data_IF_960394109258
#
_entry.id   IF_960394109258
#
_cell.length_a   1.000
_cell.length_b   1.000
_cell.length_c   1.000
_cell.angle_alpha   90.00
_cell.angle_beta   90.00
_cell.angle_gamma   90.00
#
_symmetry.space_group_name_H-M   'P 1'
#
loop_
_entity.id
_entity.type
_entity.pdbx_description
1 polymer ?
#
# COMPACT_ATOMS: atom_id res chain seq x y z
N UNK A 1 3.63 17.85 7.69
CA UNK A 1 4.09 16.43 7.53
C UNK A 1 4.14 15.75 9.10
N UNK A 2 4.01 14.45 9.09
CA UNK A 2 4.59 13.30 10.44
C UNK A 2 5.66 12.74 9.90
N UNK A 3 6.64 12.22 10.31
CA UNK A 3 7.41 11.44 10.48
C UNK A 3 7.38 10.47 11.77
N UNK A 4 7.74 9.47 11.15
CA UNK A 4 6.93 8.59 12.05
C UNK A 4 8.22 7.35 12.29
N UNK A 5 9.02 7.01 13.06
CA UNK A 5 10.35 5.88 12.73
C UNK A 5 9.95 5.03 13.71
N UNK A 6 9.74 3.53 13.18
CA UNK A 6 8.93 2.59 13.73
C UNK A 6 9.88 1.42 12.97
N UNK A 7 9.66 0.15 13.85
CA UNK A 7 9.44 -1.21 13.21
C UNK A 7 8.79 -1.71 12.82
N UNK A 8 8.11 -2.63 11.59
CA UNK A 8 7.49 -3.46 11.73
C UNK A 8 6.99 -4.96 12.70
N UNK A 9 5.98 -4.55 13.71
CA UNK A 9 6.10 -5.49 14.57
C UNK A 9 5.54 -6.98 14.05
N UNK A 10 4.88 -7.14 12.73
CA UNK A 10 4.43 -8.50 12.89
C UNK A 10 5.70 -9.12 11.71
N UNK A 11 6.70 -8.82 11.37
CA UNK A 11 7.02 -9.73 9.89
C UNK A 11 8.49 -9.23 9.90
N UNK A 12 9.64 -9.03 11.32
CA UNK A 12 10.58 -8.60 11.15
C UNK A 12 11.94 -8.26 12.17
N UNK A 13 12.80 -9.29 12.19
CA UNK A 13 13.60 -9.14 13.54
C UNK A 13 14.12 -7.49 13.37
N UNK A 14 14.16 -7.03 14.88
CA UNK A 14 14.16 -5.97 15.08
C UNK A 14 15.47 -4.83 14.81
N UNK A 15 16.01 -5.78 13.39
CA UNK A 15 17.44 -5.11 13.18
C UNK A 15 17.37 -3.36 12.70
N UNK A 16 16.69 -3.23 11.80
CA UNK A 16 16.28 -2.07 10.95
C UNK A 16 15.17 -1.48 11.18
N UNK A 17 15.65 0.08 11.62
CA UNK A 17 14.44 1.03 11.57
C UNK A 17 14.24 1.75 9.97
N UNK A 18 12.70 1.97 10.26
CA UNK A 18 11.85 3.12 9.14
C UNK A 18 11.38 3.43 9.04
N UNK A 19 11.62 5.23 8.39
CA UNK A 19 10.96 6.17 8.82
C UNK A 19 10.00 6.18 7.72
N UNK A 20 9.00 6.69 8.02
CA UNK A 20 7.86 6.99 7.70
C UNK A 20 7.51 8.18 7.12
N UNK A 21 7.50 9.06 5.95
CA UNK A 21 7.12 10.27 6.15
C UNK A 21 6.04 10.75 5.14
N UNK A 22 4.78 11.12 6.14
CA UNK A 22 3.71 11.10 5.29
C UNK A 22 3.48 12.46 4.64
N UNK A 23 3.12 13.07 3.82
CA UNK A 23 2.80 13.96 2.83
C UNK A 23 1.54 14.36 2.85
N UNK A 24 1.34 15.61 2.68
CA UNK A 24 -0.12 16.36 2.54
C UNK A 24 -0.83 15.68 1.14
N UNK A 25 -2.02 15.65 1.41
CA UNK A 25 -2.68 14.54 0.09
C UNK A 25 -2.47 15.95 -1.31
N UNK A 26 -2.31 15.27 -2.50
CA UNK A 26 -2.51 16.44 -3.59
C UNK A 26 -4.00 16.94 -3.39
N UNK A 27 -5.15 16.07 -3.35
CA UNK A 27 -6.28 16.52 -3.70
C UNK A 27 -7.21 17.60 -2.61
N UNK A 28 -5.66 18.18 -1.64
CA UNK A 28 -6.68 19.43 -1.09
C UNK A 28 -6.81 20.11 -2.15
N UNK A 29 -7.98 21.51 -1.35
CA UNK A 29 -8.19 22.61 -1.57
C UNK A 29 -6.91 23.67 -2.12
N UNK A 30 -6.08 23.40 -1.41
CA UNK A 30 -4.63 24.03 -1.42
C UNK A 30 -3.38 23.43 -1.84
N UNK A 31 -3.81 23.22 -3.04
CA UNK A 31 -3.32 21.96 -4.18
C UNK A 31 -1.77 23.11 -4.82
N UNK A 32 -1.69 23.98 -4.27
CA UNK A 32 -0.01 24.96 -4.88
C UNK A 32 0.84 24.65 -3.78
N UNK A 33 0.34 25.17 -2.42
CA UNK A 33 1.18 24.53 -1.41
C UNK A 33 1.65 23.42 -0.90
N UNK A 34 0.33 22.33 -0.85
CA UNK A 34 0.90 20.76 -1.01
C UNK A 34 1.92 20.61 -1.62
N UNK A 35 1.63 20.91 -3.33
CA UNK A 35 2.81 20.29 -3.91
C UNK A 35 4.18 20.96 -3.59
N UNK A 36 4.72 21.88 -2.87
CA UNK A 36 5.33 23.03 -2.74
C UNK A 36 6.33 22.02 -1.57
N UNK A 37 5.39 21.60 -0.71
CA UNK A 37 5.94 21.09 0.72
C UNK A 37 6.45 19.30 -0.28
N UNK A 38 5.37 18.67 -0.52
CA UNK A 38 5.93 17.54 -0.64
C UNK A 38 7.51 17.62 -1.21
N UNK A 39 7.51 18.51 -2.60
CA UNK A 39 8.88 18.67 -3.32
C UNK A 39 9.87 19.27 -2.29
N UNK A 40 9.32 20.09 -1.32
CA UNK A 40 10.56 20.78 -0.36
C UNK A 40 11.25 19.16 0.28
N UNK A 41 10.11 18.29 0.80
CA UNK A 41 10.47 17.15 1.17
C UNK A 41 11.23 16.53 0.72
N UNK A 42 10.97 15.66 -0.80
CA UNK A 42 11.70 14.63 -1.12
C UNK A 42 12.69 15.23 -1.51
N UNK A 43 12.93 16.43 -1.53
CA UNK A 43 14.63 17.07 -2.29
C UNK A 43 15.22 16.96 -0.69
N UNK A 44 14.59 17.32 0.18
CA UNK A 44 15.47 17.66 1.53
C UNK A 44 15.58 15.94 2.26
N UNK A 45 15.28 14.94 2.02
CA UNK A 45 15.36 14.02 3.07
C UNK A 45 15.74 12.84 2.45
N UNK A 46 15.97 13.11 1.13
CA UNK A 46 16.67 12.44 -0.28
C UNK A 46 16.26 10.71 0.45
N UNK A 47 14.93 10.73 -0.11
CA UNK A 47 14.46 9.31 0.68
C UNK A 47 15.19 7.87 0.04
N UNK A 48 14.81 6.50 0.31
CA UNK A 48 15.44 5.64 -0.31
C UNK A 48 14.11 4.68 -1.00
N UNK A 49 13.07 4.94 -0.73
CA UNK A 49 11.44 5.18 -1.34
C UNK A 49 10.66 5.74 -1.21
N UNK A 50 9.81 6.73 -2.55
CA UNK A 50 8.44 6.99 -2.67
C UNK A 50 7.30 5.92 -2.89
N UNK A 51 6.79 5.95 -1.76
CA UNK A 51 5.07 5.17 -1.55
C UNK A 51 4.07 6.31 -2.45
N UNK A 52 3.92 5.71 -3.71
CA UNK A 52 2.49 6.64 -3.93
C UNK A 52 1.25 5.87 -4.10
N UNK A 53 0.34 6.56 -2.58
CA UNK A 53 -0.93 5.49 -3.10
C UNK A 53 -1.96 6.13 -3.84
N UNK A 54 -2.23 4.91 -4.72
CA UNK A 54 -3.41 5.35 -5.51
C UNK A 54 -4.94 4.69 -4.63
N UNK A 55 -6.00 5.84 -5.14
CA UNK A 55 -7.21 5.35 -4.76
C UNK A 55 -7.83 4.29 -5.69
N UNK A 56 -8.24 2.94 -5.36
CA UNK A 56 -8.55 1.89 -6.44
C UNK A 56 -9.80 2.18 -7.29
N UNK A 57 -10.65 3.14 -6.48
CA UNK A 57 -11.83 3.56 -6.83
C UNK A 57 -11.71 4.80 -7.43
N UNK A 58 -10.76 5.84 -8.01
CA UNK A 58 -10.47 6.92 -8.79
C UNK A 58 -9.34 6.71 -9.24
N UNK A 59 -9.05 6.24 -10.24
CA UNK A 59 -7.44 5.84 -10.71
C UNK A 59 -7.71 6.54 -12.36
N UNK A 60 -6.83 7.27 -12.32
CA UNK A 60 -7.01 8.56 -13.85
C UNK A 60 -7.36 9.90 -13.84
N UNK A 61 -7.34 10.79 -13.03
CA UNK A 61 -7.79 11.85 -12.78
C UNK A 61 -6.86 13.05 -13.23
N UNK A 62 -7.32 13.91 -14.47
CA UNK A 62 -6.32 14.62 -13.56
C UNK A 62 -5.21 15.25 -13.03
N UNK A 63 -5.97 15.22 -11.94
CA UNK A 63 -4.63 16.21 -10.48
C UNK A 63 -4.11 14.62 -9.97
N UNK A 64 -4.77 13.45 -10.38
CA UNK A 64 -3.57 12.13 -10.15
C UNK A 64 -2.41 12.10 -11.09
N UNK A 65 -2.65 12.35 -12.63
CA UNK A 65 -2.00 13.20 -13.31
C UNK A 65 -0.69 13.46 -13.29
N UNK A 66 -1.36 14.82 -13.14
CA UNK A 66 -0.19 15.85 -12.93
C UNK A 66 0.93 15.47 -11.74
N UNK A 67 0.39 14.94 -10.50
CA UNK A 67 1.06 14.40 -9.92
C UNK A 67 2.54 13.22 -10.00
N UNK A 68 1.75 12.04 -10.77
CA UNK A 68 2.54 11.43 -11.47
C UNK A 68 3.46 12.07 -11.68
N UNK A 69 3.20 12.73 -13.08
CA UNK A 69 4.36 13.38 -13.43
C UNK A 69 5.50 14.35 -12.48
N UNK A 70 5.03 15.18 -12.01
CA UNK A 70 5.56 15.77 -10.46
C UNK A 70 6.86 14.67 -10.23
N UNK A 71 6.38 13.28 -9.70
CA UNK A 71 7.07 12.22 -9.08
C UNK A 71 8.00 12.09 -9.54
N UNK A 72 7.64 11.39 -11.04
CA UNK A 72 9.23 11.04 -12.36
C UNK A 72 9.89 12.32 -12.54
N UNK A 73 9.27 13.63 -12.75
CA UNK A 73 10.31 14.62 -12.84
C UNK A 73 11.44 14.72 -11.55
N UNK A 74 11.01 14.65 -10.31
CA UNK A 74 11.40 15.46 -8.83
C UNK A 74 12.32 13.93 -8.64
N UNK A 75 11.34 12.82 -8.33
CA UNK A 75 12.00 11.44 -7.41
C UNK A 75 13.09 10.99 -8.56
N UNK A 76 14.10 10.72 -7.61
CA UNK A 76 15.39 9.97 -8.36
C UNK A 76 15.50 8.20 -7.78
N UNK A 77 14.68 8.46 -6.61
CA UNK A 77 14.28 6.93 -5.86
C UNK A 77 13.34 5.89 -6.50
N UNK A 78 13.32 4.67 -6.14
CA UNK A 78 12.61 3.68 -6.48
C UNK A 78 11.09 4.24 -5.88
N UNK A 79 10.23 4.16 -6.94
CA UNK A 79 8.73 4.74 -6.51
C UNK A 79 7.67 3.19 -6.48
N UNK A 80 7.12 3.17 -5.35
CA UNK A 80 6.45 2.08 -5.42
C UNK A 80 5.01 2.44 -5.48
N UNK A 81 4.23 2.26 -6.52
CA UNK A 81 2.75 2.36 -6.21
C UNK A 81 1.63 1.45 -6.42
N UNK A 82 1.02 1.85 -4.75
CA UNK A 82 0.12 0.90 -3.94
C UNK A 82 -1.07 1.20 -4.14
N UNK A 83 -2.54 0.58 -5.10
CA UNK A 83 -3.78 0.80 -4.83
C UNK A 83 -4.09 0.13 -3.50
N UNK A 84 -4.90 1.36 -3.41
CA UNK A 84 -5.93 1.10 -1.70
C UNK A 84 -7.02 0.98 -2.04
N UNK A 85 -8.02 0.75 -0.98
CA UNK A 85 -9.14 0.67 -1.00
C UNK A 85 -9.88 -0.51 -2.14
N UNK A 86 -9.06 -1.58 -2.15
CA UNK A 86 -9.59 -3.29 -3.33
C UNK A 86 -10.48 -4.02 -2.85
N UNK A 87 -10.56 -3.76 -1.03
CA UNK A 87 -11.47 -4.19 -0.56
C UNK A 87 -13.11 -3.71 -0.70
N UNK A 88 -12.93 -2.63 -1.50
CA UNK A 88 -14.50 -2.08 -2.00
C UNK A 88 -14.84 -3.27 -3.35
N UNK A 89 -14.01 -3.67 -4.19
CA UNK A 89 -14.23 -4.28 -5.33
C UNK A 89 -15.06 -5.36 -5.14
N UNK A 90 -16.52 -5.30 -6.13
CA UNK A 90 -17.52 -6.81 -6.28
C UNK A 90 -17.00 -7.32 -7.53
N UNK A 91 -17.07 -8.84 -7.21
CA UNK A 91 -16.81 -9.80 -7.92
C UNK A 91 -17.41 -9.80 -9.42
N UNK A 92 -18.53 -9.10 -9.60
CA UNK A 92 -19.26 -9.31 -11.01
C UNK A 92 -18.84 -7.92 -12.01
N UNK A 93 -17.97 -6.99 -10.91
CA UNK A 93 -18.20 -5.40 -12.01
C UNK A 93 -16.34 -5.13 -11.36
N UNK A 94 -16.05 -5.45 -10.58
CA UNK A 94 -14.42 -5.13 -10.37
C UNK A 94 -12.99 -6.15 -10.80
N UNK A 95 -12.18 -6.24 -11.18
CA UNK A 95 -11.03 -7.40 -11.58
C UNK A 95 -9.87 -6.66 -10.60
N UNK A 96 -8.89 -6.93 -9.67
CA UNK A 96 -8.32 -6.39 -9.21
C UNK A 96 -7.07 -6.53 -10.01
N UNK A 97 -6.87 -7.65 -10.54
CA UNK A 97 -5.99 -7.31 -11.65
C UNK A 97 -6.00 -7.14 -12.78
N UNK A 98 -6.87 -6.85 -13.50
CA UNK A 98 -7.42 -5.82 -14.31
C UNK A 98 -7.06 -4.70 -14.03
N UNK A 99 -7.61 -3.59 -12.93
CA UNK A 99 -7.35 -3.01 -12.65
C UNK A 99 -5.45 -2.46 -12.35
N UNK A 100 -4.50 -3.68 -11.35
CA UNK A 100 -3.62 -3.42 -11.53
C UNK A 100 -2.39 -3.39 -12.83
N UNK A 101 -2.97 -3.87 -14.29
CA UNK A 101 -2.61 -3.97 -15.61
C UNK A 101 -2.62 -2.73 -15.92
N UNK A 102 -4.09 -2.52 -15.91
CA UNK A 102 -4.29 -1.27 -16.35
C UNK A 102 -3.66 -0.02 -15.80
N UNK A 103 -3.27 0.47 -14.75
CA UNK A 103 -2.55 0.92 -13.56
C UNK A 103 -1.26 1.17 -14.22
N UNK A 104 -0.43 -0.08 -14.43
CA UNK A 104 0.68 0.09 -15.03
C UNK A 104 1.03 0.44 -16.53
N UNK A 105 -0.40 -0.01 -17.84
CA UNK A 105 0.13 0.59 -18.67
C UNK A 105 -0.27 2.63 -18.82
N UNK A 106 -1.21 3.00 -18.03
CA UNK A 106 -1.67 4.30 -17.91
C UNK A 106 0.66 4.81 -17.34
N UNK A 107 0.81 4.13 -16.39
CA UNK A 107 1.77 4.58 -15.67
C UNK A 107 3.34 4.46 -16.57
N UNK A 108 3.32 3.42 -17.69
CA UNK A 108 4.05 3.56 -18.80
C UNK A 108 3.88 4.53 -19.81
N UNK A 109 2.61 5.32 -20.16
CA UNK A 109 2.33 6.23 -21.18
C UNK A 109 2.43 7.17 -20.35
N UNK A 110 3.14 7.75 -19.00
CA UNK A 110 3.38 8.41 -18.64
C UNK A 110 4.60 8.58 -18.29
N UNK A 111 5.44 7.42 -19.01
CA UNK A 111 6.81 7.35 -19.00
C UNK A 111 7.64 6.47 -18.05
N UNK A 112 7.03 5.90 -16.76
CA UNK A 112 7.69 5.28 -15.80
C UNK A 112 7.70 4.13 -16.47
N UNK A 113 9.00 3.42 -16.28
CA UNK A 113 9.62 2.23 -16.95
C UNK A 113 9.29 1.10 -16.12
N UNK A 114 9.14 0.32 -16.78
CA UNK A 114 8.35 -1.01 -15.41
C UNK A 114 7.41 -0.79 -13.83
N UNK A 115 7.28 0.11 -14.05
CA UNK A 115 6.41 0.48 -12.88
C UNK A 115 5.90 -0.80 -11.76
N UNK A 116 6.73 -0.67 -10.71
CA UNK A 116 6.04 -1.43 -9.45
C UNK A 116 4.55 -1.37 -9.16
N UNK A 117 3.55 -2.00 -9.54
CA UNK A 117 2.20 -1.76 -8.70
C UNK A 117 1.69 -3.13 -7.80
N UNK A 118 1.38 -2.72 -6.65
CA UNK A 118 0.81 -3.47 -5.74
C UNK A 118 -0.58 -2.94 -4.88
N UNK A 119 -1.24 -4.08 -5.14
CA UNK A 119 -2.90 -3.87 -4.20
C UNK A 119 -2.92 -4.06 -2.66
N UNK A 120 -3.37 -3.21 -1.66
CA UNK A 120 -2.99 -3.11 -0.54
C UNK A 120 -4.94 -3.18 -0.52
N UNK A 121 -5.21 -3.38 1.21
CA UNK A 121 -6.23 -3.10 1.87
C UNK A 121 -5.85 -2.45 3.14
N UNK A 122 -5.50 -1.42 3.51
CA UNK A 122 -5.18 -0.83 4.46
C UNK A 122 -5.82 -0.95 5.62
N UNK A 123 -7.40 -0.71 5.30
CA UNK A 123 -8.41 -0.92 6.51
C UNK A 123 -8.65 -2.35 7.02
N UNK A 124 -8.49 -3.74 5.95
CA UNK A 124 -8.20 -4.92 6.13
C UNK A 124 -7.15 -5.19 7.38
N UNK A 125 -6.01 -4.63 7.48
CA UNK A 125 -4.52 -4.77 7.69
C UNK A 125 -4.65 -4.00 8.82
N UNK A 126 -5.16 -2.68 9.10
CA UNK A 126 -5.25 -2.17 10.35
C UNK A 126 -6.29 -2.90 11.17
N UNK A 127 -7.22 -3.56 11.04
CA UNK A 127 -8.21 -4.38 11.89
C UNK A 127 -7.31 -5.73 12.43
N UNK A 128 -6.87 -6.36 10.84
CA UNK A 128 -6.00 -7.58 11.75
C UNK A 128 -5.06 -7.19 12.38
N UNK A 129 -4.10 -5.99 12.29
CA UNK A 129 -3.29 -5.96 13.12
C UNK A 129 -3.74 -5.75 14.86
N UNK A 130 -5.09 -4.47 15.12
CA UNK A 130 -5.46 -4.56 16.05
C UNK A 130 -5.55 -5.35 16.83
N UNK A 131 -6.49 -7.04 16.35
CA UNK A 131 -6.95 -8.28 16.78
C UNK A 131 -5.95 -8.44 16.87
N UNK A 132 -4.87 -8.45 15.96
CA UNK A 132 -3.63 -9.53 16.51
C UNK A 132 -2.57 -9.31 17.72
N UNK A 133 -2.69 -7.87 18.01
CA UNK A 133 -2.34 -7.32 19.06
C UNK A 133 -3.62 -7.45 20.32
N UNK A 134 -4.35 -7.64 20.04
CA UNK A 134 -5.29 -7.66 21.53
C UNK A 134 -5.75 -6.15 21.34
N UNK A 135 -5.80 -5.32 20.91
CA UNK A 135 -6.57 -3.69 20.72
C UNK A 135 -7.70 -3.60 20.85
N UNK A 136 -8.10 -2.90 21.57
CA UNK A 136 -9.58 -3.11 21.38
C UNK A 136 -10.65 -2.69 20.44
N UNK A 137 -11.77 -3.01 19.80
CA UNK A 137 -12.08 -3.07 18.67
C UNK A 137 -13.45 -2.18 19.35
N UNK A 138 -14.24 -1.52 18.28
CA UNK A 138 -15.72 -0.75 18.48
C UNK A 138 -16.35 -2.31 17.62
N UNK A 139 -17.96 -2.63 18.16
CA UNK A 139 -18.24 -3.40 17.51
C UNK A 139 -18.74 -3.36 16.06
N UNK A 140 -18.52 -2.23 15.32
CA UNK A 140 -18.48 -2.38 13.92
C UNK A 140 -17.34 -2.62 13.10
N UNK A 141 -16.28 -2.06 13.73
CA UNK A 141 -14.78 -2.50 13.38
C UNK A 141 -14.91 -4.51 13.69
N UNK A 142 -15.58 -4.86 14.55
CA UNK A 142 -15.14 -6.48 14.82
C UNK A 142 -15.80 -6.65 13.39
N UNK A 143 -17.20 -6.12 12.94
CA UNK A 143 -18.62 -6.34 12.19
C UNK A 143 -17.35 -6.36 10.40
N UNK A 144 -16.29 -5.68 10.64
CA UNK A 144 -15.57 -5.29 9.45
C UNK A 144 -14.79 -6.07 9.11
N UNK A 145 -14.09 -6.57 10.40
CA UNK A 145 -12.90 -7.57 10.23
C UNK A 145 -13.48 -8.78 9.86
N UNK A 146 -14.41 -9.38 10.37
CA UNK A 146 -14.75 -10.74 9.96
C UNK A 146 -15.63 -10.66 8.14
N UNK A 147 -16.23 -9.92 7.98
CA UNK A 147 -17.17 -9.56 6.74
C UNK A 147 -15.48 -9.38 5.49
N UNK A 148 -14.62 -8.92 6.13
CA UNK A 148 -13.39 -8.23 4.94
C UNK A 148 -12.67 -10.20 4.94
N UNK A 149 -12.91 -10.59 6.12
CA UNK A 149 -11.89 -11.81 6.25
C UNK A 149 -12.25 -13.08 5.57
N UNK A 150 -13.11 -13.01 5.75
CA UNK A 150 -14.56 -13.72 4.25
C UNK A 150 -14.25 -13.37 3.30
N UNK A 151 -14.11 -12.22 2.34
CA UNK A 151 -13.84 -11.78 1.60
C UNK A 151 -12.36 -12.02 0.96
N UNK A 152 -11.49 -11.49 1.99
CA UNK A 152 -10.19 -11.68 1.10
C UNK A 152 -9.83 -12.79 1.14
N UNK A 153 -10.29 -14.19 1.42
CA UNK A 153 -10.21 -15.26 1.81
C UNK A 153 -10.22 -15.84 0.23
N UNK A 154 -11.02 -15.25 -0.14
CA UNK A 154 -11.35 -15.88 -2.01
C UNK A 154 -10.19 -15.40 -2.81
N UNK A 155 -9.92 -16.32 -3.44
CA UNK A 155 -8.81 -16.60 -4.55
C UNK A 155 -8.72 -15.35 -5.33
N UNK A 156 -10.11 -14.54 -5.99
CA UNK A 156 -10.60 -13.62 -6.94
C UNK A 156 -10.08 -11.74 -5.63
N UNK A 157 -10.14 -12.27 -4.51
CA UNK A 157 -9.75 -10.95 -4.16
C UNK A 157 -8.73 -11.01 -3.02
N UNK A 158 -7.70 -12.55 -2.89
CA UNK A 158 -6.70 -12.37 -2.02
C UNK A 158 -5.10 -11.47 -2.82
N UNK A 159 -5.08 -10.91 -2.16
CA UNK A 159 -3.62 -9.47 -2.46
C UNK A 159 -2.46 -9.75 -2.44
N UNK A 160 -2.44 -11.15 -1.31
CA UNK A 160 -0.89 -11.44 -1.36
C UNK A 160 -0.49 -12.25 -2.64
N UNK A 161 -1.69 -12.98 -2.82
CA UNK A 161 -0.22 -13.86 -4.78
C UNK A 161 -0.58 -12.57 -5.55
N UNK A 162 -0.88 -11.32 -5.63
CA UNK A 162 -0.63 -10.29 -6.40
C UNK A 162 0.25 -9.49 -6.63
N UNK A 163 1.78 -9.81 -5.74
CA UNK A 163 2.77 -9.07 -5.18
C UNK A 163 4.11 -9.91 -5.99
N UNK A 164 5.09 -9.58 -6.04
CA UNK A 164 6.28 -10.26 -7.02
C UNK A 164 6.44 -12.03 -5.95
N UNK A 165 7.18 -12.61 -6.18
CA UNK A 165 7.31 -13.74 -5.69
C UNK A 165 8.39 -13.31 -4.83
N UNK A 166 9.33 -12.23 -5.03
CA UNK A 166 10.65 -12.17 -4.30
C UNK A 166 10.10 -11.01 -2.87
N UNK A 167 8.92 -10.70 -2.79
CA UNK A 167 8.25 -10.35 -2.15
C UNK A 167 7.30 -10.74 -1.05
N UNK A 168 6.99 -12.07 -1.12
CA UNK A 168 6.54 -13.14 -0.61
C UNK A 168 6.59 -13.09 0.46
N UNK A 169 5.95 -12.93 1.45
CA UNK A 169 5.70 -12.64 2.96
C UNK A 169 6.15 -14.09 3.14
N UNK A 170 6.63 -14.39 4.33
CA UNK A 170 7.05 -15.64 5.44
C UNK A 170 5.49 -16.32 5.67
N UNK A 171 5.69 -17.75 4.78
CA UNK A 171 4.54 -18.83 5.11
C UNK A 171 4.11 -18.65 6.21
N UNK A 172 2.99 -18.65 6.42
CA UNK A 172 2.12 -18.44 7.22
C UNK A 172 2.13 -19.75 7.85
N UNK A 173 2.20 -20.59 9.24
CA UNK A 173 1.86 -21.76 9.38
C UNK A 173 0.37 -22.09 9.04
N UNK A 174 0.00 -23.59 9.35
CA UNK A 174 -0.93 -24.01 9.18
C UNK A 174 -2.04 -23.59 9.83
N UNK A 175 -1.37 -23.67 11.25
CA UNK A 175 -2.11 -22.91 12.38
C UNK A 175 -2.08 -21.48 12.81
N UNK A 176 -2.40 -21.12 11.58
CA UNK A 176 -1.97 -19.11 11.91
C UNK A 176 -3.75 -18.31 12.29
N UNK A 177 -3.53 -17.81 12.61
CA UNK A 177 -4.95 -17.01 13.47
C UNK A 177 -5.91 -16.19 12.57
N UNK A 178 -7.07 -16.20 12.83
CA UNK A 178 -7.39 -15.36 11.62
C UNK A 178 -7.29 -14.00 10.96
N UNK A 179 -6.95 -13.29 12.01
CA UNK A 179 -6.09 -11.74 12.15
C UNK A 179 -5.03 -12.60 11.25
N UNK A 180 -3.90 -13.19 11.34
CA UNK A 180 -3.03 -13.16 11.10
C UNK A 180 -2.96 -13.56 9.05
N UNK A 181 -4.08 -14.08 9.05
CA UNK A 181 -4.87 -14.69 7.60
C UNK A 181 -5.15 -13.18 7.04
N UNK A 182 -5.53 -12.69 7.76
CA UNK A 182 -6.19 -11.36 7.13
C UNK A 182 -5.72 -10.39 6.97
N UNK A 183 -3.99 -10.08 7.59
CA UNK A 183 -2.95 -9.65 7.53
C UNK A 183 -2.54 -9.87 6.03
N UNK A 184 -2.10 -11.22 5.81
CA UNK A 184 -1.29 -11.98 4.72
C UNK A 184 -2.44 -11.81 3.45
N UNK A 185 -4.07 -11.99 3.25
CA UNK A 185 -4.63 -11.79 2.43
C UNK A 185 -4.79 -9.88 1.94
N UNK A 186 -4.63 -8.76 3.04
CA UNK A 186 -4.85 -7.63 3.20
C UNK A 186 -3.41 -7.36 1.70
N UNK A 187 -2.62 -8.21 1.91
CA UNK A 187 -1.34 -7.61 1.39
C UNK A 187 -0.42 -7.12 2.23
N UNK A 188 -0.77 -6.31 3.28
CA UNK A 188 0.23 -6.12 4.11
C UNK A 188 1.43 -6.19 4.35
N UNK A 189 1.82 -7.94 4.74
CA UNK A 189 2.63 -8.43 4.81
C UNK A 189 3.66 -8.34 4.03
N UNK A 190 3.14 -8.55 2.55
CA UNK A 190 4.15 -8.34 1.36
C UNK A 190 4.64 -6.55 1.19
N UNK A 191 3.26 -6.02 1.60
CA UNK A 191 3.92 -4.38 1.08
C UNK A 191 5.22 -3.91 2.00
N UNK A 192 5.01 -4.47 3.55
CA UNK A 192 5.71 -4.31 4.57
C UNK A 192 7.35 -5.08 4.49
N UNK A 193 7.54 -6.32 3.98
CA UNK A 193 8.46 -6.53 2.77
C UNK A 193 9.48 -6.09 1.99
N UNK A 194 8.48 -6.10 1.40
CA UNK A 194 9.31 -4.67 0.57
C UNK A 194 9.74 -3.69 0.60
N UNK A 195 9.13 -3.09 1.56
CA UNK A 195 9.40 -1.86 2.47
C UNK A 195 10.86 -1.67 2.95
N UNK A 196 10.96 -2.82 3.80
CA UNK A 196 11.87 -3.43 4.60
C UNK A 196 13.73 -4.08 4.12
N UNK A 197 13.04 -4.69 2.73
CA UNK A 197 14.10 -4.98 1.69
C UNK A 197 14.38 -3.93 0.54
N UNK A 198 14.06 -2.86 0.50
CA UNK A 198 14.24 -1.49 -0.11
C UNK A 198 16.32 -1.91 -0.72
N UNK A 199 16.86 -1.66 0.32
CA UNK A 199 18.12 -1.82 -0.03
C UNK A 199 18.81 -2.79 -0.60
N UNK A 200 18.42 -4.27 -0.61
CA UNK A 200 18.96 -5.75 -1.00
C UNK A 200 18.64 -5.61 -2.48
N UNK A 201 18.00 -4.50 -3.23
CA UNK A 201 17.82 -4.99 -4.43
C UNK A 201 18.38 -3.86 -5.29
#
# INVERSE_FOLDING_TARGET
YVSVGTFFRSCFPETRRVWLIDTPGVNSADNVEHKTITEKLIRKTDPDMVICVLNGQAIGTDDERKHLLFLKEQCRCRILFVINKVDSYRKNEDSIRQTLETTRKELEKVGFQSPCVVPVSAYAAFLAKQAYWGEPMEEEEADDMERLAHKLKRDAFRLDVLYPKESAGSDLSADCSEAEQLMLHSGILNLENMIYHIKEQ
#
